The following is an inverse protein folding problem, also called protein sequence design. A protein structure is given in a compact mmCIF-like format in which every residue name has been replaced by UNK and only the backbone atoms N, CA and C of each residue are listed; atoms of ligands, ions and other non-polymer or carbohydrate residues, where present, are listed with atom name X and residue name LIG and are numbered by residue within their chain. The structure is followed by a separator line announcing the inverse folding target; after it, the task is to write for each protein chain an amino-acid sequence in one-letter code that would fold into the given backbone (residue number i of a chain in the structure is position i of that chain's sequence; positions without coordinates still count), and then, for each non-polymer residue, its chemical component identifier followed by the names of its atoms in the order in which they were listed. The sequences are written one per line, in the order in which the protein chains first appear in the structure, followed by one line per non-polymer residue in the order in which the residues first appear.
data_IF_344297649328
#
_entry.id   IF_344297649328
#
_cell.length_a   1.000
_cell.length_b   1.000
_cell.length_c   1.000
_cell.angle_alpha   90.00
_cell.angle_beta   90.00
_cell.angle_gamma   90.00
#
_symmetry.space_group_name_H-M   'P 1'
#
loop_
_entity.id
_entity.type
_entity.pdbx_description
1 polymer ?
#
# COMPACT_ATOMS: atom_id res chain seq x y z
N UNK A 1 -2.60 -13.45 6.35
CA UNK A 1 -3.74 -12.33 5.91
C UNK A 1 -3.91 -12.04 4.54
N UNK A 2 -5.12 -12.14 4.00
CA UNK A 2 -5.95 -12.66 2.75
C UNK A 2 -5.75 -10.99 1.86
N UNK A 3 -5.48 -11.19 1.35
CA UNK A 3 -5.19 -9.70 -0.07
C UNK A 3 -6.70 -9.15 0.38
N UNK A 4 -7.45 -9.98 0.19
CA UNK A 4 -9.20 -9.92 0.70
C UNK A 4 -9.39 -8.59 1.00
N UNK A 5 -8.88 -8.24 1.67
CA UNK A 5 -8.87 -6.09 2.27
C UNK A 5 -8.78 -5.35 1.39
N UNK A 6 -7.99 -5.17 1.02
CA UNK A 6 -7.66 -4.70 0.02
C UNK A 6 -8.74 -4.33 -1.54
N UNK A 7 -9.17 -3.29 -1.49
CA UNK A 7 -10.16 -2.94 -2.92
C UNK A 7 -9.21 -2.08 -4.00
N UNK A 8 -8.27 -1.32 -3.98
CA UNK A 8 -7.56 -0.95 -5.21
C UNK A 8 -6.12 -0.44 -4.35
N UNK A 9 -5.16 -0.24 -5.15
CA UNK A 9 -3.85 0.54 -5.13
C UNK A 9 -2.91 1.16 -6.41
N UNK A 10 -2.48 2.06 -6.23
CA UNK A 10 -2.18 2.86 -6.98
C UNK A 10 -0.71 3.68 -6.77
N UNK A 11 -0.37 4.36 -7.39
CA UNK A 11 0.98 4.83 -7.42
C UNK A 11 0.98 6.22 -8.25
N UNK A 12 2.16 7.34 -7.29
CA UNK A 12 2.18 8.49 -8.75
C UNK A 12 3.15 9.09 -7.94
N UNK A 13 3.95 9.96 -8.25
CA UNK A 13 4.45 11.02 -7.62
C UNK A 13 5.42 10.22 -6.36
N UNK A 14 5.57 8.52 -6.24
CA UNK A 14 6.39 8.57 -5.26
C UNK A 14 5.72 8.05 -3.60
N UNK A 15 4.54 8.05 -3.89
CA UNK A 15 3.41 7.90 -3.67
C UNK A 15 2.52 7.25 -3.85
N UNK A 16 2.25 5.94 -3.11
CA UNK A 16 1.44 4.41 -3.15
C UNK A 16 0.30 4.78 -2.08
N UNK A 17 -0.68 4.36 -2.97
CA UNK A 17 -2.02 4.35 -2.46
C UNK A 17 -2.92 3.26 -2.07
N UNK A 18 -3.23 2.98 -1.01
CA UNK A 18 -4.21 1.63 -0.45
C UNK A 18 -5.73 1.94 -0.37
N UNK A 19 -6.34 1.31 -0.99
CA UNK A 19 -7.82 1.63 0.00
C UNK A 19 -8.27 0.19 -0.14
N UNK A 20 -8.95 0.50 1.29
CA UNK A 20 -9.76 -0.66 1.66
C UNK A 20 -11.08 -0.83 1.59
N UNK A 21 -11.62 -2.29 1.10
CA UNK A 21 -13.27 -2.51 1.25
C UNK A 21 -13.90 -1.68 2.18
N UNK A 22 -13.58 -1.09 3.43
CA UNK A 22 -14.09 -0.38 4.39
C UNK A 22 -14.36 0.77 4.01
N UNK A 23 -14.02 1.62 2.80
CA UNK A 23 -13.37 3.07 2.43
C UNK A 23 -12.44 3.58 3.29
N UNK A 24 -11.74 2.93 4.33
CA UNK A 24 -9.95 3.71 4.46
C UNK A 24 -9.16 3.90 3.58
N UNK A 25 -8.31 5.08 3.27
CA UNK A 25 -7.60 5.34 2.11
C UNK A 25 -6.74 5.44 3.05
N UNK A 26 -5.06 4.81 2.43
CA UNK A 26 -3.92 5.14 3.14
C UNK A 26 -2.93 5.34 1.74
N UNK A 27 -1.84 6.69 2.12
CA UNK A 27 -1.06 6.73 1.61
C UNK A 27 -0.06 6.57 1.82
N UNK A 28 1.32 6.12 1.46
CA UNK A 28 2.88 5.46 1.93
C UNK A 28 3.85 6.55 0.87
N UNK A 29 4.29 7.56 1.50
CA UNK A 29 5.06 8.57 0.69
C UNK A 29 6.53 7.62 0.71
N UNK A 30 7.36 8.48 -0.06
CA UNK A 30 9.00 7.73 -0.63
C UNK A 30 8.93 6.22 -1.14
N UNK A 31 7.91 6.13 -1.98
CA UNK A 31 8.07 4.23 -2.10
C UNK A 31 8.22 4.75 -3.84
N UNK A 32 8.93 4.28 -4.04
CA UNK A 32 9.74 3.86 -5.29
C UNK A 32 8.65 3.11 -6.61
N UNK A 33 8.63 3.23 -7.85
CA UNK A 33 7.97 2.40 -8.53
C UNK A 33 8.71 1.25 -8.47
N UNK A 34 10.16 0.56 -8.19
CA UNK A 34 10.40 -0.26 -7.96
C UNK A 34 9.43 -1.04 -6.54
N UNK A 35 9.65 -0.60 -5.50
CA UNK A 35 8.79 -1.09 -4.61
C UNK A 35 7.67 -1.16 -4.34
N UNK A 36 6.86 -0.35 -5.52
CA UNK A 36 5.25 -0.11 -5.97
C UNK A 36 5.01 -1.57 -6.67
N UNK A 37 6.27 -2.14 -7.74
CA UNK A 37 6.07 -3.42 -8.48
C UNK A 37 6.16 -4.49 -7.29
N UNK A 38 6.94 -4.24 -6.79
CA UNK A 38 7.25 -5.30 -5.52
C UNK A 38 5.84 -5.79 -4.28
N UNK A 39 5.53 -4.58 -4.02
CA UNK A 39 4.30 -4.93 -3.69
C UNK A 39 3.00 -5.50 -4.25
N UNK A 40 3.02 -4.92 -5.68
CA UNK A 40 1.91 -4.79 -6.02
C UNK A 40 1.62 -6.81 -6.74
N UNK A 41 2.53 -7.63 -6.54
CA UNK A 41 3.22 -8.68 -7.15
C UNK A 41 3.73 -9.52 -5.99
N UNK A 42 3.69 -9.16 -4.92
CA UNK A 42 3.75 -9.80 -3.31
C UNK A 42 2.88 -11.32 -3.14
N UNK A 43 2.81 -12.66 -2.93
CA UNK A 43 2.28 -13.20 -2.65
C UNK A 43 1.32 -13.00 -1.16
N UNK A 44 1.86 -12.06 -0.63
CA UNK A 44 0.73 -11.69 0.21
C UNK A 44 0.74 -10.19 0.38
N UNK A 45 -0.08 -9.72 -0.06
CA UNK A 45 -0.58 -7.75 0.01
C UNK A 45 -0.54 -7.67 1.91
N UNK A 46 -1.03 -8.38 2.93
CA UNK A 46 -1.50 -8.05 3.91
C UNK A 46 0.01 -7.96 4.56
N UNK A 47 0.90 -8.66 4.27
CA UNK A 47 2.20 -8.99 4.78
C UNK A 47 3.21 -8.03 4.60
N UNK A 48 3.02 -8.05 2.97
CA UNK A 48 3.83 -6.73 2.05
C UNK A 48 3.66 -5.35 2.94
N UNK A 49 2.57 -5.17 3.21
CA UNK A 49 1.55 -4.02 4.04
C UNK A 49 3.05 -3.40 5.17
N UNK A 50 2.53 -4.87 6.57
CA UNK A 50 3.09 -4.95 7.41
C UNK A 50 5.02 -4.26 7.20
N UNK A 51 5.37 -4.72 6.03
CA UNK A 51 7.05 -4.39 6.06
C UNK A 51 6.62 -2.92 5.64
N UNK A 52 5.41 -2.39 4.67
CA UNK A 52 5.36 -0.95 4.76
C UNK A 52 5.49 0.01 5.24
N UNK A 53 4.33 0.18 6.33
CA UNK A 53 4.10 0.08 7.49
C UNK A 53 5.05 0.61 8.70
N UNK A 54 6.61 -0.14 8.41
CA UNK A 54 7.82 -0.47 8.74
C UNK A 54 8.67 1.03 8.62
N UNK A 55 9.08 0.62 7.41
CA UNK A 55 10.08 1.17 6.24
C UNK A 55 9.59 2.94 5.83
N UNK A 56 8.16 2.95 5.59
CA UNK A 56 7.52 4.52 4.82
C UNK A 56 6.61 5.11 5.71
N UNK A 57 6.84 6.21 5.80
CA UNK A 57 5.84 7.30 6.12
C UNK A 57 4.25 6.74 5.79
N UNK A 58 3.40 7.01 6.31
CA UNK A 58 2.14 6.93 5.67
C UNK A 58 0.64 7.84 6.90
N UNK A 59 0.11 8.07 6.28
CA UNK A 59 -0.82 8.63 6.17
C UNK A 59 -2.29 8.23 6.72
N UNK A 60 -3.32 8.67 6.61
CA UNK A 60 -4.99 8.26 6.06
C UNK A 60 -5.50 9.64 5.55
N UNK A 61 -5.93 9.56 4.55
CA UNK A 61 -6.66 10.17 4.01
C UNK A 61 -8.42 10.19 4.04
N UNK A 62 -8.28 11.51 4.55
CA UNK A 62 -10.17 11.69 4.43
C UNK A 62 -10.98 11.59 2.92
#
# INVERSE_FOLDING_TARGET
MDSSRIASIGWSKNVMEVEFHNGAVYQYEDVTLEEYWAFRNAPSLGRALSEFDQRHPYFRVE
#
